data_IF_997014848938
#
_entry.id   IF_997014848938
#
_cell.length_a   1.000
_cell.length_b   1.000
_cell.length_c   1.000
_cell.angle_alpha   90.00
_cell.angle_beta   90.00
_cell.angle_gamma   90.00
#
_symmetry.space_group_name_H-M   'P 1'
#
loop_
_entity.id
_entity.type
_entity.pdbx_description
1 polymer ?
#
# COMPACT_ATOMS: atom_id res chain seq x y z
N UNK A 1 -11.59 4.33 17.37
CA UNK A 1 -10.45 4.24 18.16
C UNK A 1 -9.19 4.65 18.40
N UNK A 2 -8.57 5.62 17.76
CA UNK A 2 -7.60 6.44 18.10
C UNK A 2 -8.35 7.72 18.61
N UNK A 3 -9.28 8.45 18.30
CA UNK A 3 -9.83 9.36 17.99
C UNK A 3 -10.86 9.40 19.65
N UNK A 4 -11.73 7.88 19.71
CA UNK A 4 -12.08 7.42 21.13
C UNK A 4 -11.03 7.29 21.87
N UNK A 5 -9.76 7.58 21.82
CA UNK A 5 -8.71 6.86 22.91
C UNK A 5 -8.65 5.98 23.64
N UNK A 6 -9.26 5.13 23.15
CA UNK A 6 -9.35 3.61 23.22
C UNK A 6 -8.09 2.64 23.48
N UNK A 7 -7.54 3.30 22.12
CA UNK A 7 -6.27 2.53 22.36
C UNK A 7 -4.87 3.79 21.58
N UNK A 8 -3.31 3.20 22.30
CA UNK A 8 -2.30 4.32 21.73
C UNK A 8 -1.93 3.70 20.56
N UNK A 9 -1.45 4.37 19.64
CA UNK A 9 -0.38 3.49 18.26
C UNK A 9 1.20 2.85 18.70
N UNK A 10 0.92 1.83 18.46
CA UNK A 10 2.25 1.33 19.06
C UNK A 10 1.39 -0.36 19.63
N UNK A 11 0.26 -0.59 20.51
CA UNK A 11 -0.22 -1.09 21.24
C UNK A 11 -0.76 -2.16 20.32
N UNK A 12 -0.92 -2.36 19.34
CA UNK A 12 -1.20 -3.09 18.16
C UNK A 12 -0.45 -3.71 17.46
N UNK A 13 -0.64 -3.75 16.18
CA UNK A 13 0.31 -4.33 14.86
C UNK A 13 0.60 -3.16 14.06
N UNK A 14 0.92 -1.79 14.51
CA UNK A 14 1.16 -0.53 13.96
C UNK A 14 2.40 -0.59 13.13
N UNK A 15 3.57 -1.21 14.07
CA UNK A 15 4.54 -1.00 13.85
C UNK A 15 5.21 -2.41 14.02
N UNK A 16 4.51 -3.72 13.18
CA UNK A 16 4.82 -4.97 12.73
C UNK A 16 5.50 -4.72 12.12
N UNK A 17 5.54 -4.32 10.83
CA UNK A 17 6.29 -4.53 9.62
C UNK A 17 7.49 -4.02 9.59
N UNK A 18 7.87 -2.95 11.02
CA UNK A 18 9.27 -2.60 11.12
C UNK A 18 10.21 -3.59 12.51
N UNK A 19 9.10 -4.57 13.39
CA UNK A 19 9.52 -4.97 14.12
C UNK A 19 9.54 -6.39 14.35
N UNK A 20 7.89 -6.98 13.36
CA UNK A 20 7.82 -8.30 13.62
C UNK A 20 7.15 -8.66 14.71
N UNK A 21 6.86 -7.50 15.51
CA UNK A 21 5.90 -7.91 16.78
C UNK A 21 4.76 -7.12 17.03
N UNK A 22 4.02 -7.70 17.73
CA UNK A 22 2.57 -7.09 18.22
C UNK A 22 2.59 -6.68 19.59
N UNK A 23 1.60 -5.72 20.35
CA UNK A 23 1.85 -5.60 21.46
C UNK A 23 3.38 -5.06 22.27
N UNK A 24 3.62 -3.87 21.43
CA UNK A 24 4.89 -3.53 21.74
C UNK A 24 5.13 -2.68 23.06
N UNK A 25 6.48 -2.90 24.30
CA UNK A 25 6.20 -1.96 25.08
C UNK A 25 6.64 -1.11 25.08
N UNK A 26 6.22 -0.48 26.12
CA UNK A 26 6.31 1.46 26.31
C UNK A 26 7.74 2.12 25.46
N UNK A 27 9.45 1.57 25.93
CA UNK A 27 10.09 1.89 25.50
C UNK A 27 9.92 1.50 23.66
N UNK A 28 9.81 0.70 23.57
CA UNK A 28 9.90 0.00 22.20
C UNK A 28 8.83 1.26 21.44
N UNK A 29 7.75 1.52 21.67
CA UNK A 29 6.80 2.21 20.97
C UNK A 29 7.25 3.58 21.96
N UNK A 30 8.29 4.15 22.46
CA UNK A 30 8.63 5.42 22.94
C UNK A 30 10.22 5.41 21.32
N UNK A 31 10.52 4.32 20.98
CA UNK A 31 11.73 4.48 20.02
C UNK A 31 11.20 4.79 18.83
N UNK A 32 10.06 4.16 18.62
CA UNK A 32 9.79 3.88 17.47
C UNK A 32 8.87 5.33 16.75
N UNK A 33 8.42 6.09 17.74
CA UNK A 33 7.48 7.10 17.25
C UNK A 33 7.48 8.02 17.42
N UNK A 34 8.98 8.42 17.33
CA UNK A 34 10.31 9.29 17.11
C UNK A 34 10.76 9.48 16.17
N UNK A 35 10.47 7.97 15.12
CA UNK A 35 11.14 8.10 13.75
C UNK A 35 10.17 7.66 13.22
N UNK A 36 8.91 6.65 13.36
CA UNK A 36 8.06 6.57 12.27
C UNK A 36 6.37 6.69 12.73
N UNK A 37 6.66 7.40 13.84
CA UNK A 37 5.13 7.48 14.59
C UNK A 37 4.21 8.38 14.01
N UNK A 38 4.76 9.73 13.09
CA UNK A 38 4.12 10.50 12.21
C UNK A 38 3.09 10.10 11.49
N UNK A 39 4.14 9.24 10.64
CA UNK A 39 3.99 8.77 9.70
C UNK A 39 2.62 7.81 9.34
N UNK A 40 3.03 6.58 10.24
CA UNK A 40 2.48 5.63 10.09
C UNK A 40 1.21 6.18 11.28
N UNK A 41 1.38 6.32 12.60
CA UNK A 41 0.34 6.83 13.57
C UNK A 41 -0.73 8.27 13.44
N UNK A 42 0.34 9.35 12.76
CA UNK A 42 -0.13 10.58 12.68
C UNK A 42 -1.32 10.39 11.51
N UNK A 43 -0.27 9.77 10.80
CA UNK A 43 -1.03 10.20 9.09
C UNK A 43 -2.03 8.74 8.16
N UNK A 44 -1.36 7.91 8.89
CA UNK A 44 -2.27 6.59 8.27
C UNK A 44 -3.39 6.06 9.53
N UNK A 45 -2.88 5.49 10.45
CA UNK A 45 -3.75 4.91 11.35
C UNK A 45 -4.80 5.85 12.77
N UNK A 46 -4.59 7.16 12.66
CA UNK A 46 -5.37 8.29 13.35
C UNK A 46 -6.30 9.22 12.73
N UNK A 47 -6.12 9.19 11.19
CA UNK A 47 -6.42 9.59 10.01
C UNK A 47 -7.55 8.47 9.53
N UNK A 48 -7.33 7.34 9.58
CA UNK A 48 -8.26 6.03 9.09
C UNK A 48 -9.57 6.11 9.99
N UNK A 49 -10.37 7.11 9.57
CA UNK A 49 -11.81 7.14 10.17
C UNK A 49 -12.56 5.40 9.90
N UNK A 50 -11.94 4.31 9.03
CA UNK A 50 -12.95 3.73 8.55
C UNK A 50 -12.64 2.30 9.49
N UNK A 51 -13.27 1.24 9.54
CA UNK A 51 -13.42 0.02 9.92
C UNK A 51 -12.70 -1.12 8.65
N UNK A 52 -11.84 -0.75 8.15
CA UNK A 52 -11.16 -1.63 7.00
C UNK A 52 -10.13 -2.20 7.74
N UNK A 53 -9.57 -3.41 7.32
CA UNK A 53 -8.25 -4.34 7.40
C UNK A 53 -6.99 -3.26 6.91
N UNK A 54 -6.20 -3.13 7.05
CA UNK A 54 -4.87 -2.95 6.66
C UNK A 54 -3.72 -3.89 6.71
N UNK A 55 -2.97 -4.12 5.58
CA UNK A 55 -1.70 -5.31 5.65
C UNK A 55 -0.81 -5.24 6.91
N UNK A 56 -0.78 -6.11 7.27
CA UNK A 56 -0.14 -6.34 8.70
C UNK A 56 1.50 -6.24 8.74
N UNK A 57 2.01 -6.26 7.12
CA UNK A 57 3.50 -6.48 6.81
C UNK A 57 3.39 -5.59 5.73
N UNK A 58 4.28 -4.44 5.76
CA UNK A 58 4.79 -3.61 4.20
C UNK A 58 5.57 -4.58 3.74
N UNK A 59 5.26 -5.54 3.16
CA UNK A 59 6.23 -6.36 2.20
C UNK A 59 5.31 -7.80 1.87
N UNK A 60 6.61 -8.83 2.40
CA UNK A 60 5.32 -10.27 2.20
C UNK A 60 3.93 -10.22 2.77
N UNK A 61 3.03 -10.98 2.10
CA UNK A 61 1.64 -10.63 2.58
C UNK A 61 1.50 -11.61 4.01
N UNK A 62 1.41 -11.06 4.82
CA UNK A 62 1.04 -12.07 6.83
C UNK A 62 -0.46 -11.70 6.28
N UNK A 63 -1.39 -10.89 5.72
CA UNK A 63 -2.49 -10.43 5.91
C UNK A 63 -3.08 -9.46 6.15
N UNK A 64 -4.24 -9.20 6.15
CA UNK A 64 -4.70 -7.35 6.97
C UNK A 64 -5.15 -7.83 8.41
N UNK A 65 -5.03 -6.76 9.17
CA UNK A 65 -5.44 -6.73 10.35
C UNK A 65 -6.58 -5.54 10.73
N UNK A 66 -7.10 -5.62 11.92
CA UNK A 66 -7.71 -4.30 12.58
C UNK A 66 -8.01 -4.18 13.41
N UNK A 67 -8.30 -3.40 14.23
CA UNK A 67 -8.98 -3.23 15.69
C UNK A 67 -10.22 -3.34 15.69
N UNK A 68 -11.01 -4.08 16.81
CA UNK A 68 -12.15 -4.62 17.02
C UNK A 68 -12.51 -4.33 19.06
N UNK A 69 -14.15 -4.06 18.80
CA UNK A 69 -14.50 -3.74 20.37
C UNK A 69 -13.83 -5.51 21.57
N UNK A 70 -13.34 -5.17 22.23
CA UNK A 70 -12.72 -6.15 23.66
C UNK A 70 -13.52 -7.21 23.25
N UNK A 71 -14.86 -7.14 23.35
CA UNK A 71 -16.23 -8.03 23.76
C UNK A 71 -16.25 -9.00 22.00
N UNK A 72 -15.44 -8.60 20.92
CA UNK A 72 -15.59 -9.51 19.75
C UNK A 72 -14.75 -10.58 20.18
N UNK A 73 -15.53 -11.82 20.31
CA UNK A 73 -15.71 -12.88 20.65
C UNK A 73 -14.63 -13.66 19.38
N UNK A 74 -14.26 -13.62 18.49
CA UNK A 74 -14.09 -13.81 17.06
C UNK A 74 -12.36 -13.17 16.76
N UNK A 75 -11.10 -13.30 17.18
CA UNK A 75 -10.08 -12.58 17.16
C UNK A 75 -9.66 -13.17 15.63
N UNK A 76 -9.87 -14.14 14.96
CA UNK A 76 -8.97 -14.90 13.94
C UNK A 76 -7.38 -14.96 13.92
N UNK A 77 -7.31 -15.40 15.54
CA UNK A 77 -5.53 -15.21 15.81
C UNK A 77 -4.68 -13.87 15.95
N UNK A 78 -5.52 -13.37 16.58
CA UNK A 78 -5.36 -11.95 17.08
C UNK A 78 -5.34 -11.83 18.59
N UNK A 79 -5.16 -10.77 19.21
CA UNK A 79 -5.05 -10.28 21.16
C UNK A 79 -5.58 -9.53 21.16
N UNK A 80 -6.02 -9.04 22.27
CA UNK A 80 -6.64 -8.24 23.49
C UNK A 80 -5.45 -7.03 23.47
N UNK A 81 -5.57 -6.11 23.44
CA UNK A 81 -5.17 -4.78 23.66
C UNK A 81 -5.30 -3.98 24.88
N UNK A 82 -6.48 -4.09 25.50
CA UNK A 82 -6.84 -3.55 26.76
C UNK A 82 -8.56 -3.90 27.41
N UNK A 83 -9.31 -3.68 28.23
CA UNK A 83 -10.42 -3.73 28.50
C UNK A 83 -10.91 -3.27 27.64
N UNK A 84 -11.55 -2.33 26.55
CA UNK A 84 -12.13 -1.81 25.29
C UNK A 84 -11.69 -1.98 23.84
N UNK A 85 -10.53 -2.45 23.46
CA UNK A 85 -9.84 -2.96 22.40
C UNK A 85 -9.84 -4.29 22.17
N UNK A 86 -9.57 -5.19 20.99
CA UNK A 86 -8.83 -5.91 20.49
C UNK A 86 -8.56 -5.77 19.18
N UNK A 87 -7.19 -6.69 18.80
CA UNK A 87 -7.29 -6.50 17.19
C UNK A 87 -7.38 -7.74 16.69
N UNK A 88 -8.13 -7.87 15.48
CA UNK A 88 -7.88 -9.60 14.85
C UNK A 88 -7.49 -9.56 13.31
N UNK A 89 -7.14 -10.62 12.64
CA UNK A 89 -6.68 -10.90 11.45
C UNK A 89 -8.46 -10.72 10.82
N UNK A 90 -8.01 -10.25 9.55
CA UNK A 90 -9.02 -9.73 8.67
C UNK A 90 -9.65 -11.47 7.78
N UNK A 91 -10.84 -11.36 7.37
CA UNK A 91 -11.22 -12.24 6.46
C UNK A 91 -11.69 -12.01 5.40
N UNK A 92 -11.42 -11.89 4.12
CA UNK A 92 -12.49 -11.08 2.91
C UNK A 92 -14.39 -11.44 3.11
N UNK A 93 -14.35 -12.62 3.56
CA UNK A 93 -15.98 -13.42 4.09
C UNK A 93 -16.36 -12.29 4.92
N UNK A 94 -15.38 -11.22 6.09
CA UNK A 94 -16.35 -10.94 7.01
C UNK A 94 -16.52 -9.53 7.36
N UNK A 95 -14.73 -9.02 6.44
CA UNK A 95 -14.41 -7.92 7.41
C UNK A 95 -14.36 -6.76 5.63
N UNK A 96 -13.84 -5.68 5.89
CA UNK A 96 -13.73 -4.28 4.72
C UNK A 96 -12.58 -4.89 4.68
N UNK A 97 -11.98 -5.04 3.66
CA UNK A 97 -10.42 -5.23 3.53
C UNK A 97 -9.78 -4.48 2.29
N UNK A 98 -8.78 -3.34 2.74
CA UNK A 98 -8.28 -2.42 2.10
C UNK A 98 -7.42 -3.18 0.39
N UNK A 99 -7.38 -4.43 0.40
CA UNK A 99 -6.78 -5.07 -0.71
C UNK A 99 -7.63 -5.50 -1.84
N UNK A 100 -9.16 -5.37 -1.12
CA UNK A 100 -10.40 -5.77 -2.29
C UNK A 100 -9.93 -4.86 -3.09
N UNK A 101 -9.93 -3.29 -2.95
CA UNK A 101 -9.87 -1.88 -3.44
C UNK A 101 -8.75 -2.26 -4.91
N UNK A 102 -9.44 -2.04 -6.20
CA UNK A 102 -8.95 -1.42 -7.43
C UNK A 102 -7.90 0.21 -7.03
N UNK A 103 -6.88 -0.03 -7.90
CA UNK A 103 -6.29 1.33 -7.14
C UNK A 103 -6.72 2.77 -7.89
N UNK A 104 -7.52 2.72 -8.40
CA UNK A 104 -8.68 3.68 -8.78
C UNK A 104 -9.47 4.23 -7.57
N UNK A 105 -10.18 2.68 -7.01
CA UNK A 105 -11.04 2.71 -6.28
C UNK A 105 -10.27 3.24 -4.80
N UNK A 106 -8.96 3.33 -4.68
CA UNK A 106 -8.33 2.72 -3.24
C UNK A 106 -7.93 4.54 -3.46
N UNK A 107 -7.75 5.15 -4.63
CA UNK A 107 -7.07 6.52 -4.80
C UNK A 107 -8.32 7.25 -4.51
N UNK A 108 -9.91 7.23 -4.64
CA UNK A 108 -10.92 8.01 -3.94
C UNK A 108 -11.06 7.39 -2.59
N UNK A 109 -11.02 6.39 -2.21
CA UNK A 109 -10.63 6.02 -0.38
C UNK A 109 -9.74 7.34 0.01
N UNK A 110 -8.96 7.21 -0.44
CA UNK A 110 -7.70 8.38 -0.25
C UNK A 110 -8.02 9.55 -0.01
N UNK A 111 -8.85 9.93 -0.94
CA UNK A 111 -9.02 11.55 -1.24
C UNK A 111 -10.07 11.78 -0.08
N UNK A 112 -11.24 10.96 0.05
CA UNK A 112 -12.10 11.04 1.18
C UNK A 112 -12.13 10.85 2.32
N UNK A 113 -10.95 10.06 2.87
CA UNK A 113 -10.92 9.77 4.17
C UNK A 113 -8.79 10.80 4.62
N UNK A 114 -8.63 12.13 3.25
CA UNK A 114 -7.52 12.52 3.69
C UNK A 114 -6.17 11.74 4.06
N UNK A 115 -6.36 10.52 3.48
CA UNK A 115 -5.07 9.86 3.71
C UNK A 115 -3.85 9.76 2.66
N UNK A 116 -2.46 9.63 2.88
CA UNK A 116 -1.48 9.70 1.44
C UNK A 116 -1.92 8.28 1.31
N UNK A 117 -1.89 8.25 -0.26
CA UNK A 117 -2.38 6.71 -0.97
C UNK A 117 -1.06 6.54 -1.31
N UNK A 118 -0.09 7.11 -1.03
CA UNK A 118 1.22 6.41 -1.07
C UNK A 118 1.40 4.88 -0.08
N UNK A 119 0.96 5.80 0.92
CA UNK A 119 1.70 5.26 2.25
C UNK A 119 0.18 4.16 2.26
N UNK A 120 -1.34 4.31 1.79
CA UNK A 120 -2.25 3.63 1.40
C UNK A 120 -2.14 2.22 1.48
N UNK A 121 -1.47 2.21 -0.44
CA UNK A 121 -1.32 1.68 -1.51
C UNK A 121 -0.59 0.39 -0.60
N UNK A 122 1.12 0.84 0.24
CA UNK A 122 1.72 -0.29 0.85
C UNK A 122 0.79 -1.27 2.00
N UNK A 123 -0.10 -0.15 2.19
CA UNK A 123 -1.00 -0.85 3.79
C UNK A 123 -1.72 -1.52 2.91
N UNK A 124 -2.26 -1.53 2.07
CA UNK A 124 -3.31 -2.52 0.85
C UNK A 124 -2.86 -3.67 0.13
N UNK A 125 -1.63 -3.71 -0.85
CA UNK A 125 -1.14 -4.24 -1.16
C UNK A 125 -0.07 -4.94 -1.33
N UNK A 126 0.25 -6.25 -1.79
CA UNK A 126 1.61 -7.31 -1.19
C UNK A 126 2.89 -5.89 -1.90
N UNK A 127 3.76 -6.15 -1.53
CA UNK A 127 4.82 -5.23 -1.59
C UNK A 127 6.12 -6.25 -2.62
N UNK A 128 5.80 -6.38 -3.94
CA UNK A 128 6.77 -7.17 -4.52
C UNK A 128 8.65 -6.93 -4.01
N UNK A 129 8.97 -8.15 -3.88
CA UNK A 129 10.63 -8.04 -4.00
C UNK A 129 11.24 -7.75 -5.20
N UNK A 130 10.95 -7.48 -5.94
CA UNK A 130 11.32 -6.81 -7.28
C UNK A 130 10.61 -5.62 -7.21
N UNK A 131 12.39 -4.93 -8.15
CA UNK A 131 11.58 -3.37 -7.95
C UNK A 131 11.22 -3.16 -9.73
N UNK A 132 10.31 -1.85 -9.70
CA UNK A 132 9.66 -2.10 -10.88
C UNK A 132 10.68 -1.94 -12.40
N UNK A 133 11.54 -1.35 -11.85
CA UNK A 133 12.74 -0.85 -12.87
C UNK A 133 13.24 -2.35 -13.63
N UNK A 134 12.92 -3.34 -13.06
CA UNK A 134 13.64 -4.77 -13.40
C UNK A 134 12.50 -5.43 -14.06
N UNK A 135 11.53 -4.95 -13.64
CA UNK A 135 9.89 -6.02 -14.07
C UNK A 135 9.16 -5.13 -15.31
N UNK A 136 9.17 -4.09 -15.54
CA UNK A 136 8.54 -3.16 -16.32
C UNK A 136 8.19 -3.55 -17.79
N UNK A 137 9.11 -4.46 -17.98
CA UNK A 137 9.29 -5.35 -19.40
C UNK A 137 8.09 -6.34 -19.25
N UNK A 138 8.27 -6.79 -18.34
CA UNK A 138 6.93 -8.10 -18.28
C UNK A 138 5.51 -7.54 -18.89
N UNK A 139 4.98 -6.49 -18.49
CA UNK A 139 3.89 -5.72 -18.63
C UNK A 139 3.62 -4.96 -19.47
N UNK A 140 4.78 -5.13 -20.71
CA UNK A 140 4.69 -4.11 -21.90
C UNK A 140 4.69 -2.58 -21.46
N UNK A 141 4.64 -1.63 -19.80
CA UNK A 141 4.16 -0.87 -19.69
C UNK A 141 5.06 0.28 -20.26
N UNK A 142 4.27 1.17 -21.38
CA UNK A 142 4.94 2.46 -21.69
C UNK A 142 4.53 3.57 -21.49
N UNK A 143 5.72 4.53 -21.31
CA UNK A 143 5.11 5.95 -20.58
C UNK A 143 4.62 6.35 -21.93
N UNK A 144 4.03 6.28 -23.19
CA UNK A 144 3.72 6.59 -24.34
C UNK A 144 2.28 6.81 -24.50
N UNK A 145 1.82 5.26 -23.62
CA UNK A 145 0.30 5.07 -23.35
C UNK A 145 -0.25 5.92 -22.22
N UNK A 146 0.73 6.98 -21.22
CA UNK A 146 -0.11 7.60 -20.75
C UNK A 146 -0.91 8.45 -20.91
N UNK A 147 -2.28 9.09 -21.02
CA UNK A 147 -2.84 9.83 -21.29
C UNK A 147 -3.15 10.93 -20.65
N UNK A 148 -2.18 11.07 -19.06
CA UNK A 148 -3.01 12.40 -18.22
C UNK A 148 -1.65 12.27 -17.33
N UNK A 149 -1.54 13.23 -16.24
CA UNK A 149 -0.29 13.48 -15.27
C UNK A 149 -1.60 13.12 -14.11
N UNK A 150 -0.62 12.82 -12.64
CA UNK A 150 -1.37 12.78 -11.43
C UNK A 150 -1.87 14.25 -11.42
N UNK A 151 -2.99 13.98 -10.72
CA UNK A 151 -3.98 15.60 -10.29
C UNK A 151 -3.15 15.98 -9.60
N UNK A 152 -2.80 15.66 -8.66
CA UNK A 152 -2.11 16.47 -7.87
C UNK A 152 -0.69 17.16 -8.14
N UNK A 153 -0.35 17.27 -9.81
CA UNK A 153 0.62 17.92 -10.73
C UNK A 153 0.00 18.36 -11.42
N UNK A 154 -1.09 18.54 -11.69
CA UNK A 154 -1.95 18.94 -12.74
C UNK A 154 -2.08 20.30 -13.30
N UNK A 155 -1.81 20.89 -12.58
CA UNK A 155 -1.60 22.73 -12.63
C UNK A 155 -0.77 23.09 -13.05
N UNK A 156 0.65 22.73 -13.25
CA UNK A 156 1.81 23.40 -14.07
C UNK A 156 2.17 22.11 -14.63
N UNK A 157 2.47 20.84 -14.94
CA UNK A 157 3.50 20.15 -16.00
C UNK A 157 2.35 19.30 -17.01
N UNK A 158 2.80 19.83 -17.94
CA UNK A 158 2.02 18.97 -19.60
C UNK A 158 3.02 17.56 -19.49
N UNK A 159 2.07 16.62 -19.67
CA UNK A 159 2.21 15.42 -20.19
C UNK A 159 3.47 14.74 -20.37
N UNK A 160 3.90 15.33 -21.25
CA UNK A 160 5.47 15.31 -21.98
C UNK A 160 6.57 15.35 -21.31
N UNK A 161 6.58 16.79 -20.25
CA UNK A 161 7.55 16.70 -19.70
C UNK A 161 7.19 16.01 -18.74
N UNK A 162 6.74 15.61 -18.23
CA UNK A 162 6.30 14.47 -16.67
C UNK A 162 6.79 13.43 -16.94
N UNK A 163 6.35 12.97 -18.59
CA UNK A 163 6.94 11.60 -19.37
C UNK A 163 8.85 11.45 -19.07
N UNK A 164 8.74 13.04 -19.46
CA UNK A 164 10.35 12.93 -19.56
C UNK A 164 11.26 12.79 -17.86
N UNK A 165 10.43 13.64 -16.94
CA UNK A 165 11.35 13.48 -16.08
C UNK A 165 11.15 11.71 -15.78
N UNK A 166 10.07 11.10 -15.60
CA UNK A 166 9.68 9.85 -15.27
C UNK A 166 10.70 8.71 -15.99
N UNK A 167 10.89 9.29 -17.13
CA UNK A 167 11.78 8.13 -17.89
C UNK A 167 13.06 7.27 -17.32
N UNK A 168 13.95 8.34 -16.93
CA UNK A 168 14.57 7.55 -15.86
C UNK A 168 14.32 6.51 -14.97
N UNK A 169 13.70 6.72 -14.02
CA UNK A 169 12.96 5.93 -13.72
C UNK A 169 12.22 4.87 -13.63
N UNK A 170 10.67 4.83 -14.84
CA UNK A 170 9.86 3.88 -15.24
C UNK A 170 10.47 3.04 -15.49
N UNK A 171 11.81 2.37 -15.73
CA UNK A 171 12.41 1.03 -16.32
C UNK A 171 13.31 1.36 -17.41
N UNK A 172 14.11 -0.03 -17.25
CA UNK A 172 15.30 0.17 -18.00
C UNK A 172 15.58 -0.40 -19.21
N UNK A 173 15.33 -0.45 -20.82
CA UNK A 173 15.71 -1.75 -21.55
C UNK A 173 16.27 -2.57 -21.79
N UNK A 174 16.84 -3.45 -21.69
CA UNK A 174 17.88 -4.72 -22.07
C UNK A 174 17.77 -5.48 -20.36
N UNK A 175 16.84 -5.09 -19.43
CA UNK A 175 16.90 -5.75 -18.52
C UNK A 175 16.19 -7.65 -18.69
N UNK A 176 17.50 -8.55 -18.26
CA UNK A 176 17.08 -10.04 -18.87
C UNK A 176 15.80 -10.11 -17.31
N UNK A 177 15.00 -10.66 -17.98
CA UNK A 177 14.14 -11.37 -17.10
C UNK A 177 14.21 -12.76 -16.97
N UNK A 178 14.68 -13.52 -16.15
CA UNK A 178 14.66 -14.91 -16.04
C UNK A 178 13.06 -15.91 -15.98
N UNK A 179 13.43 -16.74 -15.89
CA UNK A 179 12.39 -17.88 -15.93
C UNK A 179 11.57 -17.80 -14.93
N UNK A 180 12.46 -18.06 -13.60
CA UNK A 180 11.89 -17.78 -12.59
C UNK A 180 11.22 -16.53 -12.30
N UNK A 181 11.63 -15.61 -12.45
CA UNK A 181 11.19 -14.42 -12.49
C UNK A 181 10.21 -14.12 -12.85
N UNK A 182 10.05 -14.74 -14.13
CA UNK A 182 9.07 -14.05 -15.56
C UNK A 182 7.71 -15.41 -14.70
N UNK A 183 7.72 -16.53 -14.17
CA UNK A 183 6.92 -17.26 -13.43
C UNK A 183 6.45 -16.48 -12.26
N UNK A 184 7.25 -16.19 -11.21
CA UNK A 184 6.34 -15.32 -10.07
C UNK A 184 5.87 -14.10 -10.92
N UNK A 185 6.05 -12.87 -12.24
CA UNK A 185 5.32 -11.86 -12.41
C UNK A 185 4.40 -12.83 -12.88
N UNK A 186 4.66 -13.75 -13.63
CA UNK A 186 3.03 -14.08 -13.96
C UNK A 186 2.02 -14.35 -13.15
N UNK A 187 2.53 -15.15 -12.09
CA UNK A 187 1.64 -15.36 -10.82
C UNK A 187 1.32 -14.09 -10.15
N UNK A 188 1.64 -13.02 -10.22
CA UNK A 188 1.07 -12.04 -9.89
C UNK A 188 0.16 -10.82 -10.74
N UNK A 189 0.37 -10.90 -12.21
CA UNK A 189 -0.76 -10.74 -13.29
C UNK A 189 -2.00 -11.34 -12.84
N UNK A 190 -1.83 -12.70 -12.76
CA UNK A 190 -3.00 -13.63 -13.05
C UNK A 190 -3.97 -13.86 -11.83
N UNK A 191 -3.02 -13.83 -10.39
CA UNK A 191 -3.83 -13.58 -9.06
C UNK A 191 -5.02 -12.37 -8.82
N UNK A 192 -4.83 -11.58 -9.88
CA UNK A 192 -6.23 -10.21 -9.75
C UNK A 192 -5.90 -9.18 -8.86
N UNK A 193 -4.95 -9.86 -7.41
CA UNK A 193 -4.62 -8.66 -6.58
C UNK A 193 -3.37 -7.94 -6.59
N UNK A 194 -4.28 -6.70 -6.71
CA UNK A 194 -2.97 -5.87 -6.22
C UNK A 194 -1.86 -5.41 -5.73
N UNK A 195 -0.62 -5.22 -6.89
CA UNK A 195 0.51 -5.50 -6.18
C UNK A 195 1.65 -4.30 -6.53
N UNK A 196 1.87 -3.74 -5.41
CA UNK A 196 2.85 -2.93 -5.58
C UNK A 196 4.42 -3.03 -5.73
N UNK A 197 5.05 -2.32 -6.56
CA UNK A 197 6.37 -2.11 -7.01
C UNK A 197 7.34 -1.03 -6.92
N UNK A 198 8.48 -0.83 -5.73
CA UNK A 198 9.58 0.30 -5.75
C UNK A 198 9.46 0.51 -6.69
N UNK A 199 9.53 2.09 -7.19
CA UNK A 199 10.13 2.72 -8.68
C UNK A 199 11.57 2.43 -8.35
N UNK A 200 11.79 3.87 -6.82
CA UNK A 200 13.51 3.69 -6.76
C UNK A 200 14.11 3.30 -5.48
N UNK A 201 14.87 3.60 -4.91
CA UNK A 201 16.00 2.80 -3.66
C UNK A 201 14.97 2.83 -2.32
N UNK A 202 14.70 4.33 -2.54
CA UNK A 202 14.23 4.99 -1.42
C UNK A 202 12.90 4.72 -0.81
N UNK A 203 11.91 3.65 -1.14
CA UNK A 203 10.88 3.26 -1.46
C UNK A 203 9.58 4.73 -1.14
N UNK A 204 10.31 5.61 -1.68
CA UNK A 204 9.16 6.72 -1.66
C UNK A 204 8.68 6.92 -3.01
N UNK A 205 6.95 7.96 -2.98
CA UNK A 205 7.05 7.83 -4.36
C UNK A 205 7.40 8.41 -5.54
N UNK A 206 7.57 8.34 -6.97
CA UNK A 206 6.26 7.29 -7.42
C UNK A 206 6.40 5.77 -7.14
N UNK A 207 4.74 4.85 -7.02
CA UNK A 207 5.02 3.85 -6.80
C UNK A 207 4.20 3.22 -8.23
N UNK A 208 4.84 2.08 -8.88
CA UNK A 208 4.01 1.22 -9.64
C UNK A 208 3.31 0.21 -8.76
N UNK A 209 2.10 -0.06 -9.30
CA UNK A 209 0.35 -0.99 -9.14
C UNK A 209 0.44 -1.56 -10.37
N UNK A 210 0.09 -2.91 -10.17
CA UNK A 210 -0.13 -3.52 -11.46
C UNK A 210 -1.16 -4.50 -10.92
N UNK A 211 -2.23 -4.16 -11.48
CA UNK A 211 -3.72 -5.28 -11.21
C UNK A 211 -4.30 -6.11 -12.66
N UNK A 212 -3.37 -6.88 -12.58
CA UNK A 212 -3.74 -7.81 -13.67
C UNK A 212 -2.56 -7.90 -14.67
N UNK A 213 -3.04 -7.17 -15.83
CA UNK A 213 -2.33 -6.89 -16.99
C UNK A 213 -2.17 -5.17 -16.86
N UNK A 214 -3.18 -4.18 -16.14
CA UNK A 214 -3.16 -2.77 -16.10
C UNK A 214 -2.10 -2.66 -14.65
N UNK A 215 -1.46 -1.50 -15.35
CA UNK A 215 -0.23 -1.25 -14.34
C UNK A 215 -0.49 0.47 -14.24
N UNK A 216 -0.57 1.21 -12.90
CA UNK A 216 -0.79 2.15 -12.78
C UNK A 216 0.45 3.26 -11.75
N UNK A 217 0.50 4.27 -12.12
CA UNK A 217 1.44 4.87 -11.20
C UNK A 217 0.85 5.62 -10.29
N UNK A 218 1.21 5.46 -8.93
CA UNK A 218 0.41 6.15 -7.71
C UNK A 218 1.53 6.74 -6.85
N UNK A 219 1.20 8.00 -7.34
CA UNK A 219 1.61 9.74 -6.25
C UNK A 219 1.09 9.54 -4.77
N UNK A 220 1.62 11.15 -4.56
CA UNK A 220 1.40 10.78 -3.00
C UNK A 220 -0.75 11.27 -2.18
N UNK A 221 -1.31 11.16 -3.18
CA UNK A 221 -3.17 12.15 -3.65
C UNK A 221 -3.50 11.59 -4.45
N UNK A 222 -2.53 10.59 -5.86
CA UNK A 222 -3.11 10.52 -6.88
C UNK A 222 -2.59 9.43 -7.79
N UNK A 223 -3.40 9.06 -8.44
CA UNK A 223 -3.07 7.46 -9.46
C UNK A 223 -3.67 8.37 -11.22
N UNK A 224 -2.56 7.15 -11.84
CA UNK A 224 -2.96 7.51 -13.23
C UNK A 224 -3.05 6.19 -13.57
N UNK A 225 -3.56 5.49 -14.70
CA UNK A 225 -3.38 4.34 -15.24
C UNK A 225 -2.68 4.75 -16.46
N UNK A 226 -1.34 4.01 -16.47
CA UNK A 226 -0.33 3.71 -17.38
C UNK A 226 0.03 2.92 -18.48
N UNK A 227 -0.67 1.90 -18.48
CA UNK A 227 -0.82 1.01 -19.54
C UNK A 227 -1.85 -0.41 -18.78
N UNK A 228 -2.45 -1.00 -20.03
CA UNK A 228 -3.66 -1.43 -20.01
C UNK A 228 -4.98 -1.34 -19.58
N UNK A 229 -5.27 0.13 -19.79
CA UNK A 229 -6.28 0.77 -19.44
C UNK A 229 -7.31 0.24 -20.34
N UNK A 230 -8.60 0.13 -19.75
CA UNK A 230 -9.98 -0.13 -20.50
C UNK A 230 -9.82 1.44 -21.57
N UNK A 231 -9.73 1.61 -22.49
CA UNK A 231 -10.57 2.87 -23.28
C UNK A 231 -12.18 3.03 -23.55
#
# INVERSE_FOLDING_TARGET
>A
VYDSSEARCGQGSEFFFATGKHALSTDEVTALQGSLGQEFCGFFYRMADGSFCANLNMGADLGQWCYVDAACSDLNGGGKVNDKVSWKMCSASKDEMLREYDPPSLAQLANRTNLNLALLSKMSYPLSKYRWMYVSAFWGASLDEMAAVPTELDQNIAVADFKKWLKPHWGKKGIRIDENMTAELKQIADSGVPTVFDVEKDQHPPHAVVHGQTVYLVMHHSTVCVSGCSK
#
